data_IF_521212058853
#
_entry.id   IF_521212058853
#
_cell.length_a   1.000
_cell.length_b   1.000
_cell.length_c   1.000
_cell.angle_alpha   90.00
_cell.angle_beta   90.00
_cell.angle_gamma   90.00
#
_symmetry.space_group_name_H-M   'P 1'
#
loop_
_entity.id
_entity.type
_entity.pdbx_description
1 polymer ?
#
# COMPACT_ATOMS: atom_id res chain seq x y z
N UNK A 1 -29.67 -35.37 -9.19
CA UNK A 1 -28.80 -35.76 -10.08
C UNK A 1 -28.36 -34.75 -11.59
N UNK A 2 -27.46 -34.51 -11.40
CA UNK A 2 -26.65 -33.20 -12.63
C UNK A 2 -25.73 -34.00 -13.27
N UNK A 3 -25.99 -34.75 -14.67
CA UNK A 3 -24.65 -35.11 -15.21
C UNK A 3 -23.03 -34.59 -15.19
N UNK A 4 -21.77 -35.24 -15.62
CA UNK A 4 -21.06 -35.17 -15.11
C UNK A 4 -20.89 -34.41 -16.98
N UNK A 5 -20.10 -32.80 -16.65
CA UNK A 5 -19.50 -32.44 -17.85
C UNK A 5 -18.01 -32.47 -18.00
N UNK A 6 -17.58 -33.40 -19.18
CA UNK A 6 -16.42 -33.64 -19.47
C UNK A 6 -15.55 -32.40 -19.88
N UNK A 7 -13.88 -32.22 -19.82
CA UNK A 7 -13.37 -31.61 -20.32
C UNK A 7 -12.88 -31.46 -22.04
N UNK A 8 -13.08 -30.43 -22.66
CA UNK A 8 -12.67 -30.32 -24.13
C UNK A 8 -11.56 -29.37 -23.99
N UNK A 9 -10.72 -29.50 -24.31
CA UNK A 9 -9.34 -28.59 -24.37
C UNK A 9 -8.67 -29.03 -25.55
N UNK A 10 -7.61 -28.50 -26.38
CA UNK A 10 -8.11 -27.15 -26.86
C UNK A 10 -7.66 -27.07 -28.29
N UNK A 11 -8.66 -25.71 -28.53
CA UNK A 11 -8.49 -24.89 -30.25
C UNK A 11 -6.96 -24.32 -30.39
N UNK A 12 -5.88 -25.54 -31.53
CA UNK A 12 -5.10 -24.53 -31.75
C UNK A 12 -4.48 -23.86 -32.57
N UNK A 13 -4.51 -22.45 -32.11
CA UNK A 13 -4.70 -21.52 -33.08
C UNK A 13 -2.77 -21.00 -32.79
N UNK A 14 -1.73 -21.55 -33.49
CA UNK A 14 -0.60 -20.61 -33.12
C UNK A 14 -0.85 -19.20 -34.60
N UNK A 15 -0.31 -18.45 -34.48
CA UNK A 15 0.09 -17.39 -35.13
C UNK A 15 1.36 -17.90 -35.70
N UNK A 16 1.31 -17.88 -37.34
CA UNK A 16 2.42 -18.37 -38.11
C UNK A 16 3.78 -16.85 -37.69
N UNK A 17 4.73 -17.59 -37.37
CA UNK A 17 5.89 -16.81 -37.70
C UNK A 17 5.86 -17.21 -38.95
N UNK A 18 6.63 -15.90 -39.57
CA UNK A 18 6.99 -15.81 -41.08
C UNK A 18 8.49 -15.95 -40.64
N UNK A 19 8.99 -16.48 -41.31
CA UNK A 19 10.66 -17.09 -41.84
C UNK A 19 11.53 -16.24 -41.56
N UNK A 20 12.36 -15.42 -40.59
CA UNK A 20 13.73 -14.85 -40.38
C UNK A 20 14.06 -14.25 -41.85
N UNK A 21 13.66 -12.93 -41.96
CA UNK A 21 14.67 -11.88 -42.70
C UNK A 21 16.02 -12.01 -42.88
N UNK A 22 17.00 -11.50 -43.32
CA UNK A 22 18.94 -11.54 -42.77
C UNK A 22 18.78 -11.42 -41.45
N UNK A 23 19.57 -11.44 -41.02
CA UNK A 23 19.92 -10.94 -39.41
C UNK A 23 20.37 -10.01 -39.92
N UNK A 24 19.65 -8.62 -39.23
CA UNK A 24 20.26 -7.02 -39.10
C UNK A 24 21.76 -7.51 -38.18
N UNK A 25 22.65 -7.25 -39.09
CA UNK A 25 24.04 -7.18 -39.05
C UNK A 25 23.64 -6.11 -37.55
N UNK A 26 24.49 -6.46 -36.82
CA UNK A 26 24.70 -5.43 -35.29
C UNK A 26 25.56 -4.48 -35.85
N UNK A 27 25.09 -3.21 -35.87
CA UNK A 27 25.78 -1.92 -35.97
C UNK A 27 26.99 -2.30 -34.34
N UNK A 28 28.69 -2.19 -34.47
CA UNK A 28 28.65 -1.62 -33.24
C UNK A 28 28.31 -0.39 -32.95
N UNK A 29 27.33 -0.60 -31.83
CA UNK A 29 27.22 0.44 -30.82
C UNK A 29 28.53 1.12 -30.69
N UNK A 30 28.93 2.64 -31.14
CA UNK A 30 30.40 3.36 -31.05
C UNK A 30 29.96 3.58 -29.67
N UNK A 31 30.23 2.50 -28.54
CA UNK A 31 30.10 2.88 -27.10
C UNK A 31 30.74 4.32 -27.16
N UNK A 32 30.55 5.57 -26.85
CA UNK A 32 30.90 6.78 -26.69
C UNK A 32 31.66 6.29 -24.98
N UNK A 33 33.03 6.10 -25.31
CA UNK A 33 33.51 5.87 -23.78
C UNK A 33 33.32 7.85 -22.90
N UNK A 34 32.57 8.16 -23.03
CA UNK A 34 32.33 9.82 -22.32
C UNK A 34 31.48 8.69 -21.00
N UNK A 35 31.97 8.84 -19.56
CA UNK A 35 31.55 8.34 -18.70
C UNK A 35 30.54 9.62 -18.42
N UNK A 36 29.34 9.03 -18.23
CA UNK A 36 28.32 10.04 -17.49
C UNK A 36 28.79 9.71 -16.31
N UNK A 37 29.64 10.39 -15.67
CA UNK A 37 29.22 11.20 -14.33
C UNK A 37 28.40 12.34 -14.33
N UNK A 38 27.04 11.86 -14.50
CA UNK A 38 25.46 12.10 -14.22
C UNK A 38 25.69 12.08 -13.08
N UNK A 39 25.84 13.39 -11.85
CA UNK A 39 26.37 13.78 -10.67
C UNK A 39 25.47 12.47 -9.78
N UNK A 40 26.41 11.47 -9.29
CA UNK A 40 25.70 11.05 -8.49
C UNK A 40 25.70 11.80 -7.07
N UNK A 41 26.30 12.80 -7.34
CA UNK A 41 26.36 14.24 -6.19
C UNK A 41 25.41 15.11 -6.14
N UNK A 42 24.37 14.91 -6.77
CA UNK A 42 23.09 16.15 -7.09
C UNK A 42 21.61 15.31 -6.78
N UNK A 43 21.99 14.58 -6.07
CA UNK A 43 20.40 13.96 -5.10
C UNK A 43 21.18 14.33 -3.65
N UNK A 44 20.04 15.49 -3.42
CA UNK A 44 20.42 15.92 -2.11
C UNK A 44 19.82 14.80 -1.22
N UNK A 45 20.79 14.63 -0.01
CA UNK A 45 20.30 13.16 1.04
C UNK A 45 18.66 13.34 1.10
N UNK A 46 17.61 12.15 1.42
CA UNK A 46 16.44 12.68 1.58
C UNK A 46 16.11 12.98 2.57
N UNK A 47 15.72 14.07 2.83
CA UNK A 47 15.42 15.17 3.64
C UNK A 47 15.27 13.91 4.99
N UNK A 48 15.61 14.78 6.07
CA UNK A 48 15.62 13.69 7.33
C UNK A 48 14.00 13.43 7.45
N UNK A 49 13.04 12.60 7.27
CA UNK A 49 11.96 12.05 7.38
C UNK A 49 11.80 12.92 8.96
N UNK A 50 10.93 13.79 8.69
CA UNK A 50 10.62 14.18 10.60
C UNK A 50 9.88 13.15 11.29
N UNK A 51 10.54 13.07 12.26
CA UNK A 51 10.44 12.40 13.56
C UNK A 51 9.05 12.47 13.87
N UNK A 52 8.28 10.68 13.39
CA UNK A 52 7.26 10.71 14.07
C UNK A 52 6.62 10.61 15.37
N UNK A 53 5.86 11.14 16.21
CA UNK A 53 5.41 11.50 17.42
C UNK A 53 5.15 9.96 17.93
N UNK A 54 5.80 9.57 18.79
CA UNK A 54 5.69 8.26 19.79
C UNK A 54 4.59 8.24 20.59
N UNK A 55 4.08 7.02 19.98
CA UNK A 55 2.55 6.51 20.33
C UNK A 55 2.44 6.82 21.75
N UNK A 56 3.26 6.30 22.57
CA UNK A 56 2.81 6.74 24.08
C UNK A 56 3.18 7.75 24.57
N UNK A 57 3.93 8.92 24.14
CA UNK A 57 3.64 9.70 24.62
C UNK A 57 2.30 10.57 24.29
N UNK A 58 1.29 10.29 23.22
CA UNK A 58 0.15 10.60 22.55
C UNK A 58 -1.01 9.88 23.79
N UNK A 59 -0.45 8.37 23.98
CA UNK A 59 -1.38 7.88 25.24
C UNK A 59 -0.99 8.08 27.07
N UNK A 60 0.03 8.76 26.63
CA UNK A 60 0.49 9.60 27.92
C UNK A 60 -0.03 10.69 28.22
N UNK A 61 -0.86 11.51 26.95
CA UNK A 61 -1.21 12.78 27.31
C UNK A 61 -0.07 14.35 27.26
N UNK A 62 1.30 13.94 26.65
CA UNK A 62 2.26 14.75 26.99
C UNK A 62 2.00 15.89 25.92
N UNK A 63 1.97 16.89 26.67
CA UNK A 63 1.71 18.16 26.51
C UNK A 63 2.47 18.76 24.96
N UNK A 64 4.03 18.66 24.86
CA UNK A 64 4.87 18.69 24.20
C UNK A 64 4.28 17.84 22.60
N UNK A 65 3.96 16.46 23.21
CA UNK A 65 3.50 16.24 21.80
C UNK A 65 2.07 16.13 21.57
N UNK A 66 1.11 16.69 22.14
CA UNK A 66 -0.26 17.24 22.11
C UNK A 66 0.09 18.39 20.85
N UNK A 67 1.13 19.49 21.38
CA UNK A 67 0.96 20.99 20.65
C UNK A 67 1.86 20.48 19.50
N UNK A 68 2.78 19.32 19.06
CA UNK A 68 3.13 19.19 18.06
C UNK A 68 2.01 17.95 17.14
N UNK A 69 0.79 17.24 17.84
CA UNK A 69 -0.05 16.68 16.99
C UNK A 69 -1.01 18.01 16.42
N UNK A 70 -0.84 19.41 16.87
CA UNK A 70 -1.90 20.06 16.63
C UNK A 70 -1.08 21.00 15.49
N UNK A 71 -0.32 21.27 15.82
CA UNK A 71 0.25 22.31 14.62
C UNK A 71 1.06 21.23 13.66
N UNK A 72 0.82 19.91 13.35
CA UNK A 72 1.61 19.05 12.35
C UNK A 72 -0.41 19.24 11.67
N UNK A 73 -1.45 19.03 12.32
CA UNK A 73 -2.85 18.76 11.69
C UNK A 73 -2.88 20.07 11.17
N UNK A 74 -2.80 21.40 11.91
CA UNK A 74 -2.95 22.69 11.31
C UNK A 74 -2.06 22.75 10.05
N UNK A 75 -1.05 22.39 9.56
CA UNK A 75 -0.12 22.51 8.95
C UNK A 75 -0.55 21.67 7.27
N UNK A 76 -0.74 20.41 7.62
CA UNK A 76 -0.75 19.16 6.75
C UNK A 76 -2.07 18.85 6.69
N UNK A 77 -3.10 18.26 7.78
CA UNK A 77 -4.14 17.66 7.76
C UNK A 77 -3.80 16.34 8.59
N UNK A 78 -2.79 16.01 8.90
CA UNK A 78 -1.87 14.31 8.97
C UNK A 78 -0.50 14.77 9.77
N UNK A 79 -0.60 13.88 10.32
CA UNK A 79 1.19 13.48 11.15
C UNK A 79 1.22 11.70 11.23
N UNK A 80 2.51 11.55 11.30
CA UNK A 80 3.09 10.38 11.67
C UNK A 80 3.22 9.47 13.02
N UNK A 81 3.36 8.82 13.74
CA UNK A 81 3.37 8.48 14.44
C UNK A 81 4.19 7.13 14.56
N UNK A 82 5.28 6.89 15.47
CA UNK A 82 6.04 5.85 15.60
C UNK A 82 5.83 5.19 16.95
N UNK A 83 5.98 3.57 16.47
CA UNK A 83 6.25 2.69 17.79
C UNK A 83 4.55 2.07 18.25
N UNK A 84 3.80 2.75 17.51
CA UNK A 84 2.59 2.28 17.73
C UNK A 84 1.87 0.64 17.14
N UNK A 85 2.77 0.14 16.21
CA UNK A 85 2.56 -1.09 15.79
C UNK A 85 4.02 -1.83 15.70
N UNK A 86 4.61 -2.85 15.62
CA UNK A 86 5.77 -3.48 15.58
C UNK A 86 5.97 -3.39 13.95
N UNK A 87 7.52 -2.64 13.59
CA UNK A 87 7.68 -2.35 12.21
C UNK A 87 7.71 -3.98 11.13
N UNK A 88 7.61 -5.13 11.93
CA UNK A 88 7.83 -6.58 11.14
C UNK A 88 6.30 -6.80 11.38
N UNK A 89 5.75 -6.64 12.13
CA UNK A 89 4.14 -6.90 11.94
C UNK A 89 3.61 -6.28 10.61
N UNK A 90 3.87 -4.85 11.00
CA UNK A 90 3.50 -4.06 9.76
C UNK A 90 3.81 -4.80 8.34
N UNK A 91 5.20 -4.89 7.90
CA UNK A 91 5.17 -5.72 7.19
C UNK A 91 4.78 -7.22 6.33
N UNK A 92 5.26 -7.84 7.64
CA UNK A 92 4.08 -9.18 7.98
C UNK A 92 2.81 -9.30 7.23
N UNK A 93 2.23 -8.12 7.69
CA UNK A 93 0.31 -8.16 7.70
C UNK A 93 0.74 -7.45 5.36
N UNK A 94 1.19 -6.39 4.99
CA UNK A 94 1.89 -5.83 4.42
C UNK A 94 1.51 -6.88 3.21
N UNK A 95 2.92 -7.99 3.24
CA UNK A 95 3.55 -8.98 2.61
C UNK A 95 2.18 -10.08 2.48
N UNK A 96 1.49 -10.04 3.64
CA UNK A 96 0.06 -11.43 3.42
C UNK A 96 -0.86 -10.61 2.56
N UNK A 97 -1.10 -9.16 2.84
CA UNK A 97 -2.35 -8.58 1.92
C UNK A 97 -1.75 -8.44 0.78
N UNK A 98 -1.11 -8.57 0.27
CA UNK A 98 0.26 -8.67 -1.57
C UNK A 98 -0.22 -10.30 -1.92
N UNK A 99 0.25 -10.76 -0.98
CA UNK A 99 0.52 -12.27 -1.86
C UNK A 99 -1.30 -13.01 -1.69
N UNK A 100 -2.07 -12.31 -0.42
CA UNK A 100 -3.16 -13.15 -0.48
C UNK A 100 -4.50 -12.65 -1.16
N UNK A 101 -4.48 -11.19 -0.78
CA UNK A 101 -5.46 -10.19 -1.09
C UNK A 101 -5.38 -9.54 -2.17
N UNK A 102 -4.01 -8.95 -2.59
CA UNK A 102 -4.05 -8.10 -3.66
C UNK A 102 -3.49 -9.42 -5.03
N UNK A 103 -3.24 -10.31 -4.67
CA UNK A 103 -2.88 -11.69 -5.97
C UNK A 103 -4.18 -12.24 -6.12
N UNK A 104 -5.33 -12.39 -5.20
CA UNK A 104 -6.64 -13.29 -5.44
C UNK A 104 -7.18 -12.36 -6.86
N UNK A 105 -8.12 -13.58 -7.84
CA UNK A 105 -9.30 -13.37 -8.14
C UNK A 105 -10.04 -12.06 -8.00
N UNK A 106 -10.45 -11.61 -9.40
CA UNK A 106 -11.47 -10.05 -8.25
C UNK A 106 -12.99 -10.75 -8.07
N UNK A 107 -13.50 -11.79 -8.38
CA UNK A 107 -14.59 -12.18 -8.56
C UNK A 107 -13.96 -12.90 -6.27
N UNK A 108 -13.37 -13.27 -5.83
CA UNK A 108 -13.01 -13.26 -4.52
C UNK A 108 -12.87 -11.98 -3.87
N UNK A 109 -12.48 -10.75 -4.08
CA UNK A 109 -12.58 -9.66 -4.01
C UNK A 109 -13.47 -9.40 -3.84
N UNK A 110 -14.51 -9.46 -4.68
CA UNK A 110 -15.90 -9.22 -4.60
C UNK A 110 -16.98 -9.55 -3.40
N UNK A 111 -16.64 -10.80 -3.33
CA UNK A 111 -17.11 -12.17 -2.64
C UNK A 111 -16.57 -11.28 -0.74
N UNK A 112 -15.41 -11.15 -0.84
CA UNK A 112 -15.02 -10.92 0.30
C UNK A 112 -15.73 -9.08 0.66
N UNK A 113 -15.79 -8.38 -0.38
CA UNK A 113 -16.33 -6.85 -0.22
C UNK A 113 -17.88 -7.09 0.26
N UNK A 114 -18.37 -7.87 -0.14
CA UNK A 114 -19.90 -8.18 -0.22
C UNK A 114 -20.24 -8.66 1.53
N UNK A 115 -19.28 -9.86 1.73
CA UNK A 115 -18.74 -10.16 2.90
C UNK A 115 -18.97 -9.04 4.40
N UNK A 116 -17.35 -7.93 4.31
CA UNK A 116 -17.49 -6.73 5.07
C UNK A 116 -18.39 -6.13 5.06
N UNK A 117 -18.97 -5.37 3.92
CA UNK A 117 -20.11 -4.70 4.29
C UNK A 117 -21.91 -5.54 4.93
N UNK A 118 -21.85 -6.95 4.54
CA UNK A 118 -22.34 -7.29 6.05
C UNK A 118 -21.96 -7.44 7.57
N UNK A 119 -20.63 -7.57 7.73
CA UNK A 119 -20.30 -7.23 8.78
C UNK A 119 -20.24 -5.85 9.54
N UNK A 120 -20.02 -4.55 9.09
CA UNK A 120 -19.97 -3.33 9.16
C UNK A 120 -21.18 -2.83 9.49
N UNK A 121 -22.47 -3.17 9.02
CA UNK A 121 -23.77 -3.14 9.17
C UNK A 121 -24.39 -3.17 10.62
N UNK A 122 -23.18 -3.88 11.52
CA UNK A 122 -23.49 -4.62 12.87
C UNK A 122 -24.33 -3.34 13.75
N UNK A 123 -24.68 -2.76 14.32
CA UNK A 123 -25.68 -2.22 15.11
C UNK A 123 -24.25 -1.21 15.47
N UNK A 124 -24.21 0.08 14.99
CA UNK A 124 -23.42 0.96 15.34
C UNK A 124 -23.14 1.32 17.26
N UNK A 125 -22.79 1.16 17.76
CA UNK A 125 -21.64 1.12 18.74
C UNK A 125 -20.49 2.57 18.40
N UNK A 126 -21.54 3.76 18.09
CA UNK A 126 -20.90 5.19 18.36
C UNK A 126 -20.43 5.30 20.09
N UNK A 127 -19.31 4.13 20.15
CA UNK A 127 -19.12 5.05 21.59
C UNK A 127 -18.34 6.42 21.80
N UNK A 128 -18.22 7.00 20.90
CA UNK A 128 -18.34 8.82 20.87
C UNK A 128 -19.39 9.33 20.59
N UNK A 129 -20.67 8.81 22.05
CA UNK A 129 -21.07 9.64 22.85
C UNK A 129 -20.84 11.43 23.11
N UNK A 130 -21.28 12.65 22.67
CA UNK A 130 -20.53 14.04 23.34
C UNK A 130 -20.63 13.59 24.92
N UNK A 131 -19.39 13.93 25.45
CA UNK A 131 -18.92 13.69 27.13
C UNK A 131 -20.20 14.89 27.31
N UNK A 132 -21.07 14.76 28.07
CA UNK A 132 -22.05 15.04 28.81
C UNK A 132 -21.29 16.60 29.60
N UNK A 133 -21.38 17.42 29.09
CA UNK A 133 -21.12 19.21 29.46
C UNK A 133 -22.61 19.34 30.09
N UNK A 134 -22.88 18.56 31.18
CA UNK A 134 -22.82 18.93 31.99
C UNK A 134 -22.46 19.09 33.86
N UNK A 135 -21.69 20.12 33.59
CA UNK A 135 -21.16 20.32 35.01
C UNK A 135 -20.65 22.09 34.81
N UNK A 136 -21.20 22.82 35.94
CA UNK A 136 -21.03 23.73 36.32
C UNK A 136 -21.77 24.55 35.89
N UNK A 137 -23.19 26.02 36.53
CA UNK A 137 -22.53 25.89 37.32
C UNK A 137 -24.08 26.94 37.83
#
# INVERSE_FOLDING_TARGET
MPPPLTPRQPFQDHPRIRPHGPPSVPTPIRTARGACTAAADDFPPPAPEPDGIPSHTLVSGDADAEQQVIAAAAESGVFRVTGAVDAREARDAVEAASGLVFAAPEEVKRDLGRWSRRRDRGPGRSSFGPADERRQG
#
